data_IF_616990740147
#
_entry.id   IF_616990740147
#
_cell.length_a   1.000
_cell.length_b   1.000
_cell.length_c   1.000
_cell.angle_alpha   90.00
_cell.angle_beta   90.00
_cell.angle_gamma   90.00
#
_symmetry.space_group_name_H-M   'P 1'
#
loop_
_entity.id
_entity.type
_entity.pdbx_description
1 polymer ?
#
# COMPACT_ATOMS: atom_id res chain seq x y z
N UNK A 1 2.56 -2.32 -21.14
CA UNK A 1 3.28 -2.99 -20.71
C UNK A 1 3.17 -2.19 -19.17
N UNK A 2 2.88 -3.06 -18.29
CA UNK A 2 2.55 -2.67 -16.85
C UNK A 2 3.33 -1.72 -16.45
N UNK A 3 2.81 -0.42 -15.90
CA UNK A 3 3.56 0.53 -15.22
C UNK A 3 4.38 0.09 -13.80
N UNK A 4 5.76 0.77 -13.82
CA UNK A 4 6.25 0.12 -12.37
C UNK A 4 5.51 0.75 -11.36
N UNK A 5 5.32 -0.63 -10.35
CA UNK A 5 4.75 -0.32 -9.23
C UNK A 5 5.55 0.81 -7.84
N UNK A 6 6.82 0.24 -7.79
CA UNK A 6 7.51 0.54 -7.14
C UNK A 6 9.08 1.18 -8.49
N UNK A 7 10.01 2.37 -7.78
CA UNK A 7 11.46 2.58 -8.28
C UNK A 7 11.99 2.71 -7.27
N UNK A 8 13.56 2.44 -7.42
CA UNK A 8 14.20 2.18 -5.80
C UNK A 8 15.38 1.48 -6.21
N UNK A 9 16.37 0.78 -5.59
CA UNK A 9 17.66 0.23 -5.40
C UNK A 9 17.91 -1.07 -4.91
N UNK A 10 18.79 -1.98 -5.06
CA UNK A 10 19.09 -3.64 -4.68
C UNK A 10 20.15 -3.02 -3.89
N UNK A 11 20.35 -3.29 -2.41
CA UNK A 11 21.61 -3.14 -2.00
C UNK A 11 22.21 -4.83 -1.19
N UNK A 12 23.17 -4.97 -1.19
CA UNK A 12 23.76 -6.03 -0.86
C UNK A 12 24.94 -5.69 -0.49
N UNK A 13 26.02 -5.80 1.01
CA UNK A 13 27.17 -5.30 1.45
C UNK A 13 27.23 -3.79 0.73
N UNK A 14 27.98 -3.96 -0.46
CA UNK A 14 28.54 -2.30 -1.00
C UNK A 14 28.22 -2.27 -2.08
N UNK A 15 27.62 -3.20 -2.74
CA UNK A 15 26.58 -3.35 -3.90
C UNK A 15 25.57 -2.99 -4.11
N UNK A 16 25.28 -0.88 -4.88
CA UNK A 16 23.86 -0.69 -4.83
C UNK A 16 23.44 -1.15 -6.71
N UNK A 17 22.32 -1.27 -6.93
CA UNK A 17 22.18 -1.42 -8.28
C UNK A 17 20.27 -0.51 -8.17
N UNK A 18 19.94 0.27 -9.20
CA UNK A 18 19.23 0.70 -10.13
C UNK A 18 17.95 0.03 -10.19
N UNK A 19 16.85 -0.57 -9.83
CA UNK A 19 15.73 -1.14 -10.42
C UNK A 19 14.47 -0.86 -10.11
N UNK A 20 13.57 -1.19 -11.22
CA UNK A 20 12.02 -1.07 -11.25
C UNK A 20 11.24 -2.54 -10.84
N UNK A 21 10.45 -2.20 -10.08
CA UNK A 21 9.46 -3.63 -9.86
C UNK A 21 8.24 -2.56 -10.79
N UNK A 22 7.55 -4.19 -11.26
CA UNK A 22 6.53 -4.62 -12.22
C UNK A 22 6.05 -5.71 -11.77
N UNK A 23 4.39 -5.43 -11.46
CA UNK A 23 3.41 -6.37 -10.71
C UNK A 23 3.76 -7.80 -12.23
N UNK A 24 3.90 -8.71 -11.81
CA UNK A 24 4.32 -9.92 -12.58
C UNK A 24 2.21 -10.47 -12.87
N UNK A 25 1.42 -10.40 -12.21
CA UNK A 25 0.08 -10.68 -12.47
C UNK A 25 -0.58 -9.29 -12.55
N UNK A 26 -1.95 -9.71 -13.25
CA UNK A 26 -3.13 -8.42 -13.31
C UNK A 26 -4.20 -9.41 -12.29
N UNK A 27 -4.74 -8.77 -11.58
CA UNK A 27 -6.08 -9.44 -10.98
C UNK A 27 -7.15 -9.06 -12.40
N UNK A 28 -8.01 -10.37 -12.53
CA UNK A 28 -9.03 -10.29 -13.19
C UNK A 28 -10.10 -9.93 -12.67
N UNK A 29 -10.57 -9.36 -11.70
CA UNK A 29 -11.96 -9.01 -10.72
C UNK A 29 -12.48 -8.48 -11.47
N UNK A 30 -14.12 -8.67 -11.92
CA UNK A 30 -15.17 -8.61 -12.16
C UNK A 30 -15.99 -7.66 -11.29
N UNK A 31 -15.32 -6.54 -11.10
CA UNK A 31 -16.28 -4.71 -10.74
C UNK A 31 -17.10 -4.68 -11.11
N UNK A 32 -18.40 -5.16 -9.82
CA UNK A 32 -19.65 -5.04 -10.28
C UNK A 32 -20.34 -3.65 -9.91
N UNK A 33 -20.73 -2.56 -10.52
CA UNK A 33 -21.82 -1.48 -10.31
C UNK A 33 -23.17 -2.08 -10.12
N UNK A 34 -23.53 -1.42 -8.85
CA UNK A 34 -24.89 -1.47 -8.65
C UNK A 34 -25.70 -0.52 -9.41
N UNK A 35 -26.67 -1.03 -9.78
CA UNK A 35 -27.93 -0.29 -10.67
C UNK A 35 -29.03 -0.28 -10.13
N UNK A 36 -29.72 0.35 -9.70
CA UNK A 36 -30.99 0.63 -9.81
C UNK A 36 -32.04 -0.08 -10.93
N UNK A 37 -32.09 -1.48 -10.85
CA UNK A 37 -32.90 -1.91 -11.66
C UNK A 37 -34.22 -1.49 -12.03
N UNK A 38 -34.89 -0.92 -11.10
CA UNK A 38 -36.46 -0.27 -11.97
C UNK A 38 -35.82 1.10 -12.74
N UNK A 39 -34.87 1.80 -12.03
CA UNK A 39 -34.79 3.17 -13.37
C UNK A 39 -33.11 3.58 -14.17
N UNK A 40 -32.63 2.08 -14.02
CA UNK A 40 -31.26 1.61 -14.50
C UNK A 40 -30.07 2.85 -14.38
N UNK A 41 -30.05 3.40 -13.46
CA UNK A 41 -28.82 4.25 -12.60
C UNK A 41 -28.39 3.55 -11.78
N UNK A 42 -26.94 4.24 -11.60
CA UNK A 42 -26.08 3.70 -11.13
C UNK A 42 -26.28 4.28 -9.60
N UNK A 43 -26.01 3.12 -9.04
CA UNK A 43 -26.09 3.51 -7.14
C UNK A 43 -24.53 3.93 -6.88
N UNK A 44 -24.44 5.11 -6.15
CA UNK A 44 -23.76 5.70 -5.40
C UNK A 44 -23.46 5.53 -3.71
N UNK A 45 -22.24 5.18 -3.17
CA UNK A 45 -22.37 5.35 -1.85
C UNK A 45 -22.05 6.63 -1.69
N UNK A 46 -22.60 6.86 -0.68
CA UNK A 46 -22.00 8.12 0.31
C UNK A 46 -21.53 8.14 1.91
N UNK A 47 -20.89 8.70 2.23
CA UNK A 47 -20.40 8.32 3.51
C UNK A 47 -20.80 9.39 4.43
N UNK A 48 -21.94 8.80 5.31
CA UNK A 48 -22.80 9.33 6.07
C UNK A 48 -22.84 9.31 7.76
N UNK A 49 -22.74 10.30 8.41
CA UNK A 49 -23.11 9.62 9.87
C UNK A 49 -24.23 9.75 10.48
N UNK A 50 -24.77 8.94 11.27
CA UNK A 50 -26.44 9.36 11.80
C UNK A 50 -26.38 9.83 12.75
N UNK A 51 -27.27 11.19 12.98
CA UNK A 51 -27.51 11.99 14.11
C UNK A 51 -27.66 11.07 15.35
N UNK A 52 -28.53 9.91 15.36
CA UNK A 52 -29.42 8.90 15.97
C UNK A 52 -28.20 8.34 16.99
N UNK A 53 -26.83 7.81 16.63
CA UNK A 53 -25.61 7.08 16.33
C UNK A 53 -25.10 7.70 17.72
N UNK A 54 -25.11 7.45 18.83
CA UNK A 54 -24.19 8.14 20.13
C UNK A 54 -22.69 8.38 19.67
N UNK A 55 -22.14 9.10 20.18
CA UNK A 55 -20.37 9.18 19.63
C UNK A 55 -19.69 8.31 20.24
N UNK A 56 -18.80 7.13 19.48
CA UNK A 56 -18.30 6.36 19.85
C UNK A 56 -17.01 6.40 20.75
N UNK A 57 -16.56 7.47 20.76
CA UNK A 57 -15.65 8.48 21.20
C UNK A 57 -15.48 9.70 21.46
N UNK A 58 -14.89 10.25 22.29
CA UNK A 58 -14.85 11.66 22.61
C UNK A 58 -13.60 12.40 21.59
N UNK A 59 -14.24 13.38 20.50
CA UNK A 59 -12.90 13.68 19.94
C UNK A 59 -12.20 14.56 20.74
N UNK A 60 -10.73 14.35 20.49
CA UNK A 60 -10.19 15.60 20.93
C UNK A 60 -10.50 16.72 20.94
N UNK A 61 -10.38 18.06 21.31
CA UNK A 61 -10.49 19.28 21.01
C UNK A 61 -9.47 19.51 20.09
N UNK A 62 -9.87 20.08 18.68
CA UNK A 62 -9.40 20.13 17.55
C UNK A 62 -8.57 21.76 18.10
N UNK A 63 -7.45 21.83 18.45
CA UNK A 63 -6.72 23.15 18.67
C UNK A 63 -6.07 24.07 17.26
N UNK A 64 -6.70 24.92 17.20
CA UNK A 64 -6.78 25.59 15.85
C UNK A 64 -5.48 26.67 16.12
N UNK A 65 -4.83 25.86 16.40
CA UNK A 65 -3.27 26.92 16.21
C UNK A 65 -2.65 26.85 15.25
N UNK A 66 -3.40 26.78 14.30
CA UNK A 66 -3.17 26.76 12.88
C UNK A 66 -2.39 28.66 12.75
N UNK A 67 -1.26 29.39 12.17
CA UNK A 67 -0.97 30.22 11.80
C UNK A 67 -2.01 31.06 11.01
N UNK A 68 -2.68 31.78 11.12
CA UNK A 68 -3.87 32.86 10.27
C UNK A 68 -3.50 32.99 8.88
N UNK A 69 -2.07 32.64 8.44
CA UNK A 69 -1.62 33.27 6.97
C UNK A 69 -1.88 32.23 6.08
N UNK A 70 -2.50 31.31 6.50
CA UNK A 70 -3.00 29.77 5.10
C UNK A 70 -4.43 30.08 4.84
N UNK A 71 -5.21 30.95 5.55
CA UNK A 71 -6.87 30.52 5.79
C UNK A 71 -7.41 31.59 4.38
N UNK A 72 -6.32 32.32 3.54
CA UNK A 72 -6.94 32.76 2.40
C UNK A 72 -6.77 32.09 1.16
N UNK A 73 -6.78 31.00 0.81
CA UNK A 73 -6.88 30.92 -0.68
C UNK A 73 -7.67 29.24 -1.02
N UNK A 74 -8.70 28.74 0.02
CA UNK A 74 -9.66 28.07 -0.11
C UNK A 74 -10.17 28.07 -1.23
N UNK A 75 -10.41 27.94 -2.52
CA UNK A 75 -11.56 28.23 -3.48
C UNK A 75 -12.75 27.73 -2.76
N UNK A 76 -13.48 29.02 -2.78
CA UNK A 76 -15.04 28.96 -3.10
C UNK A 76 -15.59 28.64 -4.14
N UNK A 77 -15.76 27.10 -4.30
CA UNK A 77 -16.28 26.58 -5.57
C UNK A 77 -17.90 26.64 -5.43
N UNK A 78 -17.94 28.15 -5.98
CA UNK A 78 -19.56 28.69 -5.99
C UNK A 78 -19.93 27.65 -7.36
N UNK A 79 -21.42 27.57 -7.68
CA UNK A 79 -22.23 27.12 -8.72
C UNK A 79 -22.03 25.60 -9.21
N UNK A 80 -22.77 24.86 -8.29
CA UNK A 80 -23.52 23.88 -9.59
C UNK A 80 -24.94 23.83 -8.56
N UNK A 81 -26.00 24.63 -8.87
CA UNK A 81 -27.59 24.65 -8.79
C UNK A 81 -27.82 22.96 -8.77
N UNK A 82 -28.65 22.59 -8.06
CA UNK A 82 -29.02 21.08 -7.91
C UNK A 82 -30.36 21.34 -6.71
N UNK A 83 -31.68 21.60 -7.03
CA UNK A 83 -33.06 21.71 -6.58
C UNK A 83 -32.85 21.06 -5.18
N UNK A 84 -33.35 21.43 -4.03
CA UNK A 84 -33.47 21.17 -2.77
C UNK A 84 -34.87 20.14 -2.83
N UNK A 85 -34.64 18.90 -3.13
CA UNK A 85 -35.81 17.64 -2.95
C UNK A 85 -35.64 16.73 -1.22
N UNK A 86 -36.76 17.40 -0.67
CA UNK A 86 -37.28 16.59 0.54
C UNK A 86 -36.45 15.91 1.63
N UNK A 87 -35.87 16.65 2.72
CA UNK A 87 -35.74 15.82 3.78
C UNK A 87 -35.72 14.24 4.02
N UNK A 88 -34.94 13.44 4.11
CA UNK A 88 -34.58 12.41 4.97
C UNK A 88 -34.18 12.43 5.88
N UNK A 89 -34.32 11.69 6.99
CA UNK A 89 -33.41 12.29 8.52
C UNK A 89 -31.94 12.51 8.40
N UNK A 90 -31.60 13.54 9.25
CA UNK A 90 -30.51 13.70 8.56
C UNK A 90 -29.10 12.83 9.00
N UNK A 91 -28.39 12.74 7.83
CA UNK A 91 -27.00 11.98 7.14
C UNK A 91 -26.21 13.21 6.99
N UNK A 92 -25.44 13.09 8.18
CA UNK A 92 -24.28 14.59 7.76
C UNK A 92 -23.33 13.51 6.78
N UNK A 93 -23.21 14.32 6.06
CA UNK A 93 -22.03 14.35 4.72
C UNK A 93 -20.56 14.68 5.55
N UNK A 94 -19.55 13.48 5.39
CA UNK A 94 -18.14 13.78 6.19
C UNK A 94 -16.97 14.00 4.83
N UNK A 95 -16.26 15.25 5.21
CA UNK A 95 -15.54 15.20 4.46
C UNK A 95 -14.46 14.41 4.74
N UNK A 96 -13.15 14.13 3.95
CA UNK A 96 -12.03 12.97 4.03
C UNK A 96 -10.82 13.28 5.16
N UNK A 97 -10.92 14.92 5.46
CA UNK A 97 -10.08 14.70 6.65
C UNK A 97 -10.87 14.37 7.68
N UNK A 98 -12.32 14.56 8.03
CA UNK A 98 -12.81 14.47 9.39
C UNK A 98 -12.67 12.47 9.41
N UNK A 99 -12.37 11.95 8.67
CA UNK A 99 -12.68 10.88 8.88
C UNK A 99 -11.21 10.02 9.40
N UNK A 100 -11.59 9.80 10.84
CA UNK A 100 -10.31 8.65 11.60
C UNK A 100 -10.53 7.31 11.22
N UNK A 101 -9.21 6.60 11.20
CA UNK A 101 -9.34 5.15 11.47
C UNK A 101 -9.48 5.00 12.98
N UNK A 102 -10.71 3.93 13.32
CA UNK A 102 -11.10 3.23 14.47
C UNK A 102 -10.57 1.66 14.75
N UNK A 103 -9.60 1.64 15.47
CA UNK A 103 -9.20 0.28 15.71
C UNK A 103 -9.64 -0.81 16.86
N UNK A 104 -10.35 -1.36 17.00
CA UNK A 104 -11.53 -1.90 18.02
C UNK A 104 -10.16 -2.52 19.09
N UNK A 105 -10.22 -3.20 20.00
CA UNK A 105 -9.29 -3.99 20.92
C UNK A 105 -10.22 -5.48 20.98
N UNK A 106 -9.67 -6.46 21.18
CA UNK A 106 -10.40 -7.53 22.06
C UNK A 106 -11.22 -7.37 23.25
N UNK A 107 -10.92 -6.32 24.21
CA UNK A 107 -11.59 -5.51 25.71
C UNK A 107 -12.33 -4.63 25.17
N UNK A 108 -12.42 -4.63 24.20
CA UNK A 108 -13.55 -3.23 23.23
C UNK A 108 -13.34 -1.78 23.40
N UNK A 109 -11.57 -1.53 23.80
CA UNK A 109 -11.90 0.00 23.47
C UNK A 109 -11.16 0.08 22.02
N UNK A 110 -11.49 1.11 21.48
CA UNK A 110 -11.15 2.17 20.61
C UNK A 110 -10.54 2.74 20.21
N UNK A 111 -9.25 2.58 19.56
CA UNK A 111 -8.14 2.80 19.46
C UNK A 111 -7.94 3.83 17.83
N UNK A 112 -8.54 5.34 17.97
CA UNK A 112 -8.84 6.13 16.50
C UNK A 112 -7.36 6.36 16.17
N UNK A 113 -6.62 6.54 15.10
CA UNK A 113 -5.25 6.86 14.33
C UNK A 113 -6.18 7.61 13.25
N UNK A 114 -5.33 8.79 13.73
CA UNK A 114 -5.21 10.00 12.54
C UNK A 114 -4.47 9.79 11.02
N UNK A 115 -4.69 10.17 9.83
CA UNK A 115 -3.80 10.16 8.89
C UNK A 115 -2.55 10.81 9.14
N UNK A 116 -2.37 11.93 10.00
CA UNK A 116 -0.52 12.44 10.60
C UNK A 116 -0.75 11.40 11.49
N UNK A 117 -0.52 10.63 12.17
CA UNK A 117 -0.28 9.52 13.03
C UNK A 117 0.50 8.64 12.54
N UNK A 118 -0.27 8.18 11.22
CA UNK A 118 -0.26 7.22 10.55
C UNK A 118 1.44 7.67 9.75
N UNK A 119 0.95 8.83 9.25
CA UNK A 119 2.02 8.97 8.26
C UNK A 119 3.69 9.53 9.41
N UNK A 120 3.24 9.67 10.81
CA UNK A 120 4.58 9.75 11.53
C UNK A 120 5.41 8.77 11.90
N UNK A 121 4.78 7.68 12.57
CA UNK A 121 5.31 6.40 12.18
C UNK A 121 5.79 5.80 11.32
N UNK A 122 5.60 5.95 10.12
CA UNK A 122 5.78 5.43 8.47
C UNK A 122 7.36 5.19 9.38
N UNK A 123 7.75 4.12 9.00
CA UNK A 123 9.56 4.19 8.83
C UNK A 123 9.47 4.77 7.60
N UNK A 124 10.88 5.65 7.90
CA UNK A 124 11.51 6.80 6.84
C UNK A 124 11.53 5.50 5.48
N UNK A 125 10.81 6.20 4.38
CA UNK A 125 10.90 5.51 3.02
C UNK A 125 12.32 5.09 2.55
N UNK A 126 12.67 4.26 2.58
CA UNK A 126 13.70 3.42 2.10
C UNK A 126 13.58 2.88 0.89
N UNK A 127 14.17 3.48 -0.36
CA UNK A 127 13.62 3.18 -1.73
C UNK A 127 14.75 2.05 -2.44
N UNK A 128 14.78 0.99 -0.96
CA UNK A 128 15.89 -0.12 -0.99
C UNK A 128 15.55 -1.29 -0.36
N UNK A 129 15.74 -2.51 -1.30
CA UNK A 129 15.47 -3.72 -1.24
C UNK A 129 16.67 -3.91 -0.84
N UNK A 130 17.14 -4.33 0.80
CA UNK A 130 17.92 -4.74 1.50
C UNK A 130 18.35 -6.50 1.12
N UNK A 131 18.77 -7.03 0.96
CA UNK A 131 19.12 -8.39 0.78
C UNK A 131 20.44 -8.58 2.04
N UNK A 132 19.64 -9.34 3.25
CA UNK A 132 20.68 -9.79 4.01
C UNK A 132 21.42 -11.00 3.84
N UNK A 133 20.45 -12.22 3.19
CA UNK A 133 21.41 -13.34 3.16
C UNK A 133 20.99 -14.03 1.88
N UNK A 134 21.39 -15.05 1.29
CA UNK A 134 21.56 -15.91 0.30
C UNK A 134 20.93 -17.19 0.92
N UNK A 135 19.59 -17.75 0.55
CA UNK A 135 19.62 -19.29 0.90
C UNK A 135 18.59 -19.90 -0.58
N UNK A 136 18.99 -21.28 -0.25
CA UNK A 136 18.57 -22.37 -1.67
C UNK A 136 17.11 -21.86 -1.76
N UNK A 137 16.97 -21.91 -2.94
CA UNK A 137 14.92 -21.85 -2.81
C UNK A 137 14.32 -23.23 -2.56
N UNK A 138 14.96 -24.30 -1.95
CA UNK A 138 14.61 -25.76 -1.38
C UNK A 138 13.81 -25.11 0.01
N UNK A 139 14.69 -24.33 0.68
CA UNK A 139 14.54 -24.17 1.76
C UNK A 139 13.49 -22.82 2.26
N UNK A 140 12.49 -22.53 1.50
CA UNK A 140 11.56 -21.35 1.81
C UNK A 140 10.80 -22.06 1.04
N UNK A 141 9.55 -22.37 2.24
CA UNK A 141 8.41 -23.31 2.14
C UNK A 141 7.28 -22.45 0.76
N UNK A 142 6.39 -22.79 0.29
CA UNK A 142 5.71 -22.47 -0.57
C UNK A 142 4.67 -21.37 0.19
N UNK A 143 4.24 -21.77 1.47
CA UNK A 143 3.40 -21.16 2.39
C UNK A 143 3.50 -19.90 2.40
N UNK A 144 4.91 -19.55 2.56
CA UNK A 144 5.13 -17.73 2.39
C UNK A 144 5.11 -16.75 1.72
N UNK A 145 4.96 -17.65 0.20
CA UNK A 145 4.59 -16.40 -1.26
C UNK A 145 3.38 -15.74 -1.07
N UNK A 146 3.41 -14.81 -1.32
CA UNK A 146 2.14 -14.00 -1.24
C UNK A 146 2.08 -13.53 -3.25
N UNK A 147 3.01 -12.44 -3.25
CA UNK A 147 2.76 -11.87 -4.34
C UNK A 147 3.93 -11.77 -5.34
N UNK A 148 4.16 -11.64 -6.82
CA UNK A 148 5.04 -11.79 -7.36
C UNK A 148 5.17 -10.63 -8.66
N UNK A 149 6.85 -10.09 -8.62
CA UNK A 149 7.14 -9.13 -9.14
C UNK A 149 8.28 -9.01 -10.46
N UNK A 150 8.16 -8.78 -10.94
CA UNK A 150 9.07 -8.56 -11.95
C UNK A 150 10.05 -7.40 -11.83
N UNK A 151 11.59 -7.48 -11.18
CA UNK A 151 12.52 -6.71 -11.19
C UNK A 151 13.13 -6.38 -12.59
N UNK A 152 13.44 -5.32 -12.91
CA UNK A 152 13.99 -4.99 -14.13
C UNK A 152 15.14 -3.54 -13.69
N UNK A 153 16.38 -3.81 -14.51
CA UNK A 153 17.27 -2.44 -14.17
C UNK A 153 16.79 -1.25 -14.80
N UNK A 154 17.50 0.07 -13.99
CA UNK A 154 17.33 1.12 -14.55
C UNK A 154 18.11 1.31 -15.73
N UNK A 155 17.51 1.85 -17.11
CA UNK A 155 18.25 2.24 -18.02
C UNK A 155 19.00 3.04 -17.58
N UNK A 156 20.00 3.35 -18.49
CA UNK A 156 20.84 4.90 -18.66
C UNK A 156 21.44 5.17 -17.38
N UNK A 157 21.31 4.41 -16.06
CA UNK A 157 22.14 4.57 -15.10
C UNK A 157 23.08 3.56 -14.66
N UNK A 158 23.24 2.88 -15.71
CA UNK A 158 24.61 2.05 -15.43
C UNK A 158 24.30 0.31 -14.89
N UNK A 159 23.07 0.17 -14.11
CA UNK A 159 22.52 -0.90 -13.74
C UNK A 159 22.80 -1.84 -14.11
N UNK A 160 22.61 -2.22 -15.89
CA UNK A 160 22.41 -3.24 -16.70
C UNK A 160 23.64 -4.32 -16.71
N UNK A 161 24.93 -3.68 -16.08
CA UNK A 161 25.85 -4.72 -15.77
C UNK A 161 25.65 -5.35 -14.46
N UNK A 162 25.67 -4.61 -13.30
CA UNK A 162 25.90 -5.03 -12.14
C UNK A 162 24.28 -6.11 -11.57
N UNK A 163 23.43 -5.38 -12.34
CA UNK A 163 22.34 -6.24 -12.69
C UNK A 163 22.15 -7.53 -13.28
N UNK A 164 22.84 -7.60 -14.08
CA UNK A 164 23.23 -8.65 -14.99
C UNK A 164 23.99 -9.87 -14.61
N UNK A 165 25.39 -9.58 -13.47
CA UNK A 165 25.82 -9.80 -12.91
C UNK A 165 25.19 -10.81 -11.73
N UNK A 166 24.50 -10.17 -10.55
CA UNK A 166 23.58 -10.59 -9.88
C UNK A 166 22.80 -11.62 -10.53
N UNK A 167 21.90 -11.47 -11.50
CA UNK A 167 21.04 -12.54 -12.12
C UNK A 167 21.82 -13.70 -12.48
N UNK A 168 23.24 -13.71 -12.69
CA UNK A 168 23.67 -14.95 -13.43
C UNK A 168 24.67 -15.70 -11.90
N UNK A 169 25.17 -15.04 -10.95
CA UNK A 169 25.14 -15.17 -9.95
C UNK A 169 24.52 -16.20 -9.29
N UNK A 170 23.38 -15.74 -9.16
CA UNK A 170 22.22 -16.59 -8.41
C UNK A 170 21.70 -17.70 -9.31
N UNK A 171 21.30 -17.76 -10.31
CA UNK A 171 21.09 -18.51 -11.14
C UNK A 171 22.37 -20.01 -10.92
N UNK A 172 23.71 -19.29 -11.49
CA UNK A 172 24.48 -20.69 -10.82
C UNK A 172 24.59 -21.17 -10.08
N UNK A 173 24.52 -20.44 -8.81
CA UNK A 173 24.27 -20.72 -7.36
C UNK A 173 23.78 -21.27 -6.81
N UNK A 174 22.39 -21.58 -7.61
CA UNK A 174 21.27 -21.70 -7.18
C UNK A 174 20.55 -21.47 -6.50
N UNK A 175 20.56 -19.91 -5.99
CA UNK A 175 20.43 -19.10 -4.06
C UNK A 175 19.39 -18.14 -4.91
N UNK A 176 18.76 -17.76 -3.69
CA UNK A 176 17.60 -16.53 -3.46
C UNK A 176 17.87 -15.74 -2.41
N UNK A 177 17.93 -14.47 -2.93
CA UNK A 177 18.46 -13.50 -1.55
C UNK A 177 16.90 -13.22 -1.06
N UNK A 178 17.33 -13.77 0.67
CA UNK A 178 16.39 -12.94 0.98
C UNK A 178 16.58 -11.59 1.50
N UNK A 179 15.45 -10.56 1.87
CA UNK A 179 15.24 -9.44 1.72
C UNK A 179 14.35 -8.52 3.08
N UNK A 180 14.55 -7.21 3.12
CA UNK A 180 13.13 -6.03 3.25
C UNK A 180 13.54 -5.21 2.66
N UNK A 181 11.94 -4.36 2.18
CA UNK A 181 12.25 -3.60 1.35
C UNK A 181 10.37 -2.88 1.64
N UNK A 182 10.02 -1.68 2.20
CA UNK A 182 9.08 -1.03 2.12
C UNK A 182 7.89 -0.69 0.46
N UNK A 183 6.81 -1.31 0.70
CA UNK A 183 6.20 -0.88 -0.48
C UNK A 183 5.11 0.03 0.13
N UNK A 184 4.86 1.04 -0.64
CA UNK A 184 3.86 2.37 -0.05
C UNK A 184 4.51 2.84 1.36
N UNK A 185 3.78 1.88 2.09
CA UNK A 185 3.54 2.31 3.49
C UNK A 185 3.59 0.53 4.21
N UNK A 186 3.63 -0.30 3.73
CA UNK A 186 3.87 -1.43 4.17
C UNK A 186 5.06 -2.11 4.02
N UNK A 187 6.14 -2.65 5.19
CA UNK A 187 7.51 -3.31 5.62
C UNK A 187 6.76 -5.21 4.95
N UNK A 188 7.89 -5.44 4.31
CA UNK A 188 7.58 -6.45 3.61
C UNK A 188 8.98 -7.08 3.56
N UNK A 189 8.66 -8.43 3.97
CA UNK A 189 9.98 -9.34 3.58
C UNK A 189 9.64 -9.90 2.42
N UNK A 190 11.07 -9.94 1.43
CA UNK A 190 10.84 -10.56 0.31
C UNK A 190 12.05 -11.75 -0.16
N UNK A 191 11.32 -12.46 -1.10
CA UNK A 191 12.56 -13.53 -1.87
C UNK A 191 12.83 -12.79 -3.46
N UNK A 192 14.11 -12.35 -3.59
CA UNK A 192 14.77 -11.88 -4.76
C UNK A 192 15.59 -13.00 -5.52
N UNK A 193 14.53 -14.29 -6.67
CA UNK A 193 14.92 -15.39 -7.02
C UNK A 193 15.07 -15.26 -8.56
N UNK A 194 16.29 -15.40 -9.01
CA UNK A 194 16.73 -15.27 -10.84
C UNK A 194 15.41 -16.09 -11.34
N UNK A 195 14.45 -15.65 -12.22
CA UNK A 195 14.41 -16.00 -13.80
C UNK A 195 15.54 -16.55 -14.70
N UNK A 196 15.11 -16.74 -15.55
CA UNK A 196 15.69 -16.57 -17.11
C UNK A 196 16.30 -15.50 -17.39
N UNK A 197 15.33 -14.40 -17.89
CA UNK A 197 16.06 -13.39 -18.36
C UNK A 197 16.20 -11.99 -17.41
N UNK A 198 15.37 -12.73 -16.04
CA UNK A 198 15.13 -11.22 -15.40
C UNK A 198 15.13 -12.03 -13.94
N UNK A 199 15.24 -10.67 -12.62
CA UNK A 199 15.06 -11.36 -11.46
C UNK A 199 13.47 -10.67 -10.99
N UNK A 200 12.81 -12.18 -10.33
CA UNK A 200 11.59 -11.59 -9.78
C UNK A 200 11.70 -11.28 -8.55
N UNK A 201 10.77 -10.87 -7.94
CA UNK A 201 10.88 -10.37 -6.43
C UNK A 201 9.22 -11.03 -5.93
N UNK A 202 9.40 -12.02 -5.03
CA UNK A 202 8.43 -11.88 -4.25
C UNK A 202 8.19 -11.87 -3.03
N UNK A 203 6.92 -11.33 -2.53
CA UNK A 203 6.68 -10.50 -1.10
C UNK A 203 5.85 -11.85 -0.36
N UNK A 204 6.71 -12.27 0.67
CA UNK A 204 6.29 -13.13 1.53
C UNK A 204 5.55 -12.69 3.24
N UNK A 205 4.82 -13.50 3.15
CA UNK A 205 4.04 -13.74 4.42
C UNK A 205 5.66 -13.77 5.95
N UNK A 206 5.05 -13.02 6.59
CA UNK A 206 5.66 -12.95 8.09
C UNK A 206 5.45 -14.30 8.75
N UNK A 207 6.58 -15.17 9.47
CA UNK A 207 6.15 -16.37 10.12
C UNK A 207 4.92 -16.25 11.00
N UNK A 208 4.35 -15.20 11.77
CA UNK A 208 3.25 -15.05 12.32
C UNK A 208 1.78 -14.64 11.39
N UNK A 209 2.10 -14.37 10.24
CA UNK A 209 1.11 -14.16 8.92
C UNK A 209 0.67 -15.99 8.58
N UNK A 210 1.35 -16.98 8.87
CA UNK A 210 1.15 -18.07 8.55
C UNK A 210 0.29 -18.94 9.40
N UNK A 211 -0.81 -19.20 8.98
CA UNK A 211 -1.46 -20.72 10.09
C UNK A 211 -0.68 -21.58 10.06
N UNK A 212 -0.33 -22.41 11.32
CA UNK A 212 -0.25 -23.46 11.37
C UNK A 212 -1.25 -24.65 11.01
N UNK A 213 -0.58 -25.46 10.01
CA UNK A 213 -1.19 -26.46 9.74
C UNK A 213 -2.30 -26.84 10.91
N UNK A 214 -3.21 -27.64 11.61
CA UNK A 214 -3.26 -28.24 13.11
C UNK A 214 -3.23 -29.17 13.70
#
# INVERSE_FOLDING_TARGET
MSQAVWTGSISFGLVNIPVKLYPATEPKDVRFHLYDRRTGKRVHYERVTKEIDAPTFEPEPFSDDLPEDDRAERPTSDNFGRVVSAATPAAQSVEREDVVRGFELPGGDLVTVTEDELVSIAPERSRTIEIEEFVDIADIDPVFYEKSYHLGPVRGMGAEKPYALLLRAMQGAGMVGIGRFVLRTKPHVVAIRPLKDALALETLFFADEVRSPA
#
